data_IF_810267692473
#
_entry.id   IF_810267692473
#
_cell.length_a   1.000
_cell.length_b   1.000
_cell.length_c   1.000
_cell.angle_alpha   90.00
_cell.angle_beta   90.00
_cell.angle_gamma   90.00
#
_symmetry.space_group_name_H-M   'P 1'
#
loop_
_entity.id
_entity.type
_entity.pdbx_description
1 polymer ?
#
# COMPACT_ATOMS: atom_id res chain seq x y z
N UNK A 1 -58.43 -51.71 -16.37
CA UNK A 1 -57.50 -51.54 -15.35
C UNK A 1 -56.25 -51.04 -16.39
N UNK A 2 -56.09 -49.78 -16.85
CA UNK A 2 -54.49 -49.08 -17.75
C UNK A 2 -54.44 -47.80 -17.15
N UNK A 3 -55.33 -46.98 -16.29
CA UNK A 3 -55.14 -45.56 -15.96
C UNK A 3 -54.10 -45.25 -14.89
N UNK A 4 -53.95 -46.16 -13.64
CA UNK A 4 -52.90 -46.01 -12.77
C UNK A 4 -51.73 -46.59 -13.29
N UNK A 5 -51.13 -47.04 -13.77
CA UNK A 5 -49.78 -47.65 -14.45
C UNK A 5 -49.08 -46.04 -15.21
N UNK A 6 -50.10 -45.24 -15.48
CA UNK A 6 -49.19 -43.98 -16.68
C UNK A 6 -49.45 -42.78 -15.72
N UNK A 7 -50.67 -43.03 -14.80
CA UNK A 7 -50.04 -41.63 -13.73
C UNK A 7 -48.91 -41.94 -12.69
N UNK A 8 -48.42 -43.02 -12.15
CA UNK A 8 -46.74 -43.53 -11.22
C UNK A 8 -45.99 -42.87 -11.73
N UNK A 9 -46.40 -43.06 -13.11
CA UNK A 9 -44.89 -42.64 -14.15
C UNK A 9 -44.07 -41.40 -14.32
N UNK A 10 -45.38 -40.54 -14.36
CA UNK A 10 -45.29 -39.28 -14.75
C UNK A 10 -45.13 -38.47 -13.55
N UNK A 11 -45.16 -39.01 -12.11
CA UNK A 11 -45.06 -38.50 -10.39
C UNK A 11 -43.19 -38.53 -10.62
N UNK A 12 -42.72 -39.99 -10.69
CA UNK A 12 -41.15 -39.77 -10.71
C UNK A 12 -40.28 -39.05 -11.32
N UNK A 13 -40.99 -38.82 -12.43
CA UNK A 13 -40.16 -38.34 -13.80
C UNK A 13 -40.04 -36.11 -12.76
N UNK A 14 -40.83 -35.69 -12.20
CA UNK A 14 -41.03 -34.08 -11.80
C UNK A 14 -40.64 -34.17 -10.38
N UNK A 15 -40.03 -35.42 -9.91
CA UNK A 15 -39.29 -35.34 -8.28
C UNK A 15 -37.94 -35.29 -8.31
N UNK A 16 -37.68 -36.01 -9.96
CA UNK A 16 -36.14 -36.31 -10.06
C UNK A 16 -35.97 -34.62 -10.84
N UNK A 17 -36.30 -34.04 -11.64
CA UNK A 17 -36.29 -32.51 -12.16
C UNK A 17 -35.88 -31.51 -10.91
N UNK A 18 -36.56 -31.74 -9.92
CA UNK A 18 -36.40 -30.72 -8.50
C UNK A 18 -35.21 -31.46 -8.15
N UNK A 19 -35.08 -32.32 -7.51
CA UNK A 19 -33.81 -32.88 -7.00
C UNK A 19 -32.45 -32.40 -7.81
N UNK A 20 -32.43 -32.65 -8.64
CA UNK A 20 -31.27 -31.94 -9.80
C UNK A 20 -30.96 -30.56 -9.52
N UNK A 21 -32.12 -29.69 -9.46
CA UNK A 21 -32.24 -28.37 -9.72
C UNK A 21 -31.32 -28.24 -8.06
N UNK A 22 -31.80 -28.75 -7.23
CA UNK A 22 -31.89 -28.40 -5.34
C UNK A 22 -30.11 -28.54 -5.37
N UNK A 23 -29.20 -29.87 -6.07
CA UNK A 23 -28.21 -30.22 -5.62
C UNK A 23 -27.29 -29.38 -6.28
N UNK A 24 -27.47 -28.69 -7.52
CA UNK A 24 -26.48 -27.37 -7.93
C UNK A 24 -26.50 -26.24 -7.26
N UNK A 25 -27.80 -25.90 -6.70
CA UNK A 25 -28.00 -24.82 -6.21
C UNK A 25 -27.29 -24.87 -4.80
N UNK A 26 -26.86 -25.93 -3.84
CA UNK A 26 -26.14 -25.90 -2.73
C UNK A 26 -24.42 -25.97 -3.24
N UNK A 27 -24.11 -27.00 -4.79
CA UNK A 27 -22.56 -26.76 -4.94
C UNK A 27 -22.03 -25.33 -5.15
N UNK A 28 -23.18 -24.56 -5.63
CA UNK A 28 -22.90 -23.28 -5.74
C UNK A 28 -23.18 -22.09 -4.74
N UNK A 29 -23.57 -23.01 -3.98
CA UNK A 29 -23.94 -21.99 -2.29
C UNK A 29 -22.51 -22.27 -1.65
N UNK A 30 -22.12 -23.52 -1.69
CA UNK A 30 -20.69 -23.56 -1.41
C UNK A 30 -19.31 -23.48 -1.77
N UNK A 31 -19.45 -22.90 -3.03
CA UNK A 31 -18.30 -22.60 -3.89
C UNK A 31 -18.38 -20.87 -4.14
N UNK A 32 -19.53 -19.83 -3.47
CA UNK A 32 -19.94 -18.83 -3.72
C UNK A 32 -19.31 -17.93 -2.52
N UNK A 33 -18.60 -18.60 -0.95
CA UNK A 33 -18.25 -17.88 -0.46
C UNK A 33 -16.29 -17.82 -0.21
N UNK A 34 -16.00 -18.61 -1.27
CA UNK A 34 -14.78 -18.52 -1.99
C UNK A 34 -14.18 -17.64 -3.12
N UNK A 35 -15.15 -17.62 -4.05
CA UNK A 35 -15.50 -16.40 -4.92
C UNK A 35 -15.62 -15.13 -4.44
N UNK A 36 -16.60 -14.88 -3.60
CA UNK A 36 -16.57 -13.30 -2.93
C UNK A 36 -15.28 -13.40 -1.67
N UNK A 37 -14.57 -13.99 -1.20
CA UNK A 37 -13.28 -13.59 -1.28
C UNK A 37 -12.04 -13.51 -1.62
N UNK A 38 -12.55 -14.48 -2.94
CA UNK A 38 -11.54 -13.67 -4.14
C UNK A 38 -11.36 -12.21 -4.87
N UNK A 39 -12.72 -12.02 -5.25
CA UNK A 39 -13.28 -10.64 -5.53
C UNK A 39 -12.71 -9.99 -4.87
N UNK A 40 -13.44 -9.85 -3.66
CA UNK A 40 -12.54 -8.73 -2.63
C UNK A 40 -11.14 -8.81 -2.52
N UNK A 41 -10.27 -9.82 -2.72
CA UNK A 41 -9.09 -9.70 -2.52
C UNK A 41 -8.66 -8.39 -3.51
N UNK A 42 -8.93 -9.06 -4.93
CA UNK A 42 -8.60 -8.32 -6.45
C UNK A 42 -8.87 -6.42 -5.64
N UNK A 43 -10.26 -6.56 -5.12
CA UNK A 43 -10.26 -5.58 -5.28
C UNK A 43 -9.53 -4.14 -3.89
N UNK A 44 -9.36 -5.31 -3.04
CA UNK A 44 -8.07 -4.69 -2.29
C UNK A 44 -6.59 -4.59 -2.41
N UNK A 45 -6.37 -5.44 -3.20
CA UNK A 45 -4.80 -5.15 -3.94
C UNK A 45 -5.23 -4.01 -4.65
N UNK A 46 -5.82 -3.82 -5.37
CA UNK A 46 -6.13 -2.71 -5.91
C UNK A 46 -6.29 -1.03 -5.44
N UNK A 47 -6.68 -1.37 -4.35
CA UNK A 47 -6.49 -0.08 -3.27
C UNK A 47 -5.02 0.40 -3.02
N UNK A 48 -4.63 -0.91 -2.81
CA UNK A 48 -3.46 -0.99 -1.85
C UNK A 48 -2.23 -0.53 -3.05
N UNK A 49 -2.49 -0.42 -4.35
CA UNK A 49 -1.43 -0.36 -5.78
C UNK A 49 -1.65 1.16 -5.76
N UNK A 50 -3.43 1.05 -5.97
CA UNK A 50 -3.57 2.90 -5.89
C UNK A 50 -2.69 3.90 -4.70
N UNK A 51 -2.57 3.52 -3.62
CA UNK A 51 -2.03 3.54 -2.50
C UNK A 51 -0.42 4.20 -2.98
N UNK A 52 0.19 3.00 -3.67
CA UNK A 52 1.33 2.61 -3.46
C UNK A 52 2.33 3.60 -4.59
N UNK A 53 1.12 4.37 -5.80
CA UNK A 53 1.65 4.48 -7.07
C UNK A 53 1.37 6.19 -6.21
N UNK A 54 0.45 6.32 -5.27
CA UNK A 54 0.27 8.25 -4.82
C UNK A 54 1.62 8.02 -4.31
N UNK A 55 2.06 7.25 -2.90
CA UNK A 55 3.30 7.38 -2.59
C UNK A 55 4.62 7.53 -3.42
N UNK A 56 4.54 6.71 -4.27
CA UNK A 56 5.63 6.95 -5.13
C UNK A 56 5.79 8.30 -5.75
N UNK A 57 4.42 8.71 -6.46
CA UNK A 57 4.40 10.13 -6.60
C UNK A 57 5.01 11.31 -5.77
N UNK A 58 4.60 10.82 -4.60
CA UNK A 58 4.43 11.84 -3.24
C UNK A 58 6.12 11.78 -3.16
N UNK A 59 6.39 11.43 -2.93
CA UNK A 59 8.02 11.16 -2.76
C UNK A 59 8.68 11.85 -3.85
N UNK A 60 8.34 11.44 -5.39
CA UNK A 60 9.49 12.37 -6.30
C UNK A 60 8.67 13.73 -6.29
N UNK A 61 7.64 13.99 -5.88
CA UNK A 61 7.25 16.07 -5.57
C UNK A 61 8.15 15.98 -4.48
N UNK A 62 8.24 15.63 -3.54
CA UNK A 62 9.04 16.33 -2.54
C UNK A 62 10.97 15.76 -2.76
N UNK A 63 11.24 15.05 -3.15
CA UNK A 63 12.94 14.70 -3.61
C UNK A 63 13.15 16.17 -4.93
N UNK A 64 11.82 16.07 -5.76
CA UNK A 64 12.23 17.21 -6.81
C UNK A 64 11.96 18.90 -5.89
N UNK A 65 11.41 19.15 -4.94
CA UNK A 65 11.51 20.42 -4.36
C UNK A 65 12.82 20.40 -3.40
N UNK A 66 12.92 19.20 -2.64
CA UNK A 66 14.69 18.53 -1.69
C UNK A 66 15.74 19.33 -2.52
N UNK A 67 15.60 18.73 -3.98
CA UNK A 67 16.70 18.95 -4.90
C UNK A 67 16.95 20.36 -5.51
N UNK A 68 16.05 21.40 -5.19
CA UNK A 68 16.39 22.58 -5.68
C UNK A 68 17.44 23.63 -4.40
N UNK A 69 17.48 22.69 -3.13
CA UNK A 69 18.51 23.13 -2.20
C UNK A 69 19.47 22.75 -2.47
N UNK A 70 20.95 23.21 -1.94
CA UNK A 70 22.26 22.94 -2.26
C UNK A 70 22.22 23.03 -0.26
N UNK A 71 23.55 21.45 -0.22
CA UNK A 71 23.77 21.03 1.42
C UNK A 71 24.13 22.03 1.78
N UNK A 72 24.48 23.41 2.09
CA UNK A 72 24.77 24.29 2.73
C UNK A 72 23.37 25.10 2.87
N UNK A 73 22.46 25.20 2.37
CA UNK A 73 21.36 25.72 2.71
C UNK A 73 19.94 24.38 3.31
N UNK A 74 20.55 23.18 3.49
CA UNK A 74 19.68 22.33 4.05
C UNK A 74 19.58 22.77 5.80
N UNK A 75 18.20 23.08 6.15
CA UNK A 75 17.88 23.65 7.32
C UNK A 75 16.52 22.86 7.65
N UNK A 76 15.97 22.94 8.81
CA UNK A 76 14.75 22.39 9.36
C UNK A 76 13.78 23.34 8.55
N UNK A 77 13.70 24.58 8.64
CA UNK A 77 13.17 25.25 7.57
C UNK A 77 12.55 24.87 6.04
N UNK A 78 13.73 24.09 5.26
CA UNK A 78 13.68 23.94 3.98
C UNK A 78 12.95 22.40 4.07
N UNK A 79 13.66 21.90 5.16
CA UNK A 79 12.89 20.05 5.45
C UNK A 79 11.34 20.58 5.67
N UNK A 80 10.99 21.18 6.74
CA UNK A 80 9.35 21.33 6.09
C UNK A 80 8.57 22.12 5.47
N UNK A 81 9.40 22.87 4.65
CA UNK A 81 8.84 22.84 3.33
C UNK A 81 8.74 21.56 2.11
N UNK A 82 9.25 20.78 2.30
CA UNK A 82 9.84 19.57 1.94
C UNK A 82 7.99 18.69 2.30
N UNK A 83 8.36 18.56 3.54
CA UNK A 83 7.31 17.82 4.05
C UNK A 83 5.75 18.14 4.09
N UNK A 84 5.71 20.14 3.77
CA UNK A 84 4.14 20.40 3.76
C UNK A 84 4.14 20.14 2.10
N UNK A 85 4.97 20.35 1.36
CA UNK A 85 4.52 19.99 -0.40
C UNK A 85 4.02 18.13 -0.63
N UNK A 86 5.02 17.47 0.36
CA UNK A 86 4.34 16.05 0.78
C UNK A 86 3.16 16.08 0.95
N UNK A 87 2.83 16.49 2.24
CA UNK A 87 1.32 16.17 3.18
C UNK A 87 0.27 17.18 2.13
N UNK A 88 0.24 18.54 1.85
CA UNK A 88 -0.18 18.79 0.73
C UNK A 88 -0.50 17.97 -0.40
N UNK A 89 0.42 17.41 -1.12
CA UNK A 89 -0.05 16.20 -2.52
C UNK A 89 -0.49 15.56 -1.61
N UNK A 90 -0.42 14.46 -0.76
CA UNK A 90 -1.23 13.52 -0.19
C UNK A 90 -2.54 13.82 0.26
N UNK A 91 -2.60 14.92 0.83
CA UNK A 91 -4.07 15.44 1.43
C UNK A 91 -4.95 15.45 0.26
N UNK A 92 -4.42 16.11 -0.90
CA UNK A 92 -5.44 16.12 -2.09
C UNK A 92 -5.94 14.58 -2.63
N UNK A 93 -4.88 13.90 -2.67
CA UNK A 93 -5.33 12.33 -2.72
C UNK A 93 -5.79 11.90 -1.52
N UNK A 94 -6.43 12.42 -0.73
CA UNK A 94 -7.30 11.53 0.57
C UNK A 94 -6.84 10.96 1.31
N UNK A 95 -5.50 11.25 1.50
CA UNK A 95 -4.91 10.00 2.06
C UNK A 95 -4.39 11.01 3.61
N UNK A 96 -4.26 9.99 4.73
CA UNK A 96 -4.31 10.43 5.71
C UNK A 96 -3.02 11.15 6.13
N UNK A 97 -2.72 12.21 6.75
CA UNK A 97 -1.30 12.65 6.82
C UNK A 97 -1.34 12.64 8.19
N UNK A 98 -2.06 12.68 9.48
CA UNK A 98 -1.77 12.93 10.80
C UNK A 98 -0.56 12.34 10.79
N UNK A 99 0.25 11.30 10.48
CA UNK A 99 1.43 10.56 11.10
C UNK A 99 2.77 11.37 10.91
N UNK A 100 2.21 12.25 9.96
CA UNK A 100 3.97 13.14 9.44
C UNK A 100 3.84 14.71 10.13
N UNK A 101 2.40 15.05 10.89
CA UNK A 101 2.85 16.11 11.63
C UNK A 101 3.88 16.16 12.84
N UNK A 102 4.39 17.37 13.20
CA UNK A 102 5.34 16.99 14.13
C UNK A 102 6.62 18.00 13.37
N UNK A 103 7.52 18.65 14.71
CA UNK A 103 8.91 19.04 14.47
C UNK A 103 9.66 17.83 13.45
N UNK A 104 10.55 17.93 13.10
CA UNK A 104 11.19 17.38 11.84
C UNK A 104 12.42 16.47 13.17
N UNK A 105 12.90 15.66 13.43
CA UNK A 105 14.18 15.90 14.45
C UNK A 105 15.06 15.04 13.65
N UNK A 106 16.27 16.01 13.87
CA UNK A 106 17.54 15.77 13.00
C UNK A 106 18.51 14.33 13.45
N UNK A 107 18.38 13.36 12.92
CA UNK A 107 18.91 12.05 12.64
C UNK A 107 20.05 12.31 12.74
N UNK A 108 20.84 13.32 11.75
CA UNK A 108 22.13 13.91 11.11
C UNK A 108 22.35 14.97 10.04
N UNK A 109 23.43 15.77 9.94
CA UNK A 109 22.94 17.18 9.45
C UNK A 109 22.39 17.41 8.50
N UNK A 110 22.09 16.41 7.29
CA UNK A 110 21.35 16.71 6.43
C UNK A 110 19.70 15.50 6.36
N UNK A 111 19.50 14.95 7.83
CA UNK A 111 18.26 13.89 7.66
C UNK A 111 17.35 14.30 8.74
N UNK A 112 16.16 14.65 8.46
CA UNK A 112 15.10 15.16 9.08
C UNK A 112 14.07 13.79 8.76
N UNK A 113 13.46 13.86 10.30
CA UNK A 113 12.69 12.31 10.22
C UNK A 113 11.03 12.82 10.96
N UNK A 114 9.98 12.64 10.50
CA UNK A 114 8.67 13.20 10.67
C UNK A 114 7.94 11.46 10.95
N UNK A 115 7.61 11.66 12.48
CA UNK A 115 6.95 10.30 12.67
C UNK A 115 7.48 9.42 13.76
N UNK A 116 6.89 8.15 13.34
CA UNK A 116 7.64 6.76 14.50
C UNK A 116 8.32 6.39 13.85
N UNK A 117 10.15 6.65 13.39
CA UNK A 117 10.89 5.97 12.75
C UNK A 117 11.55 5.34 13.39
N UNK A 118 12.25 3.92 13.41
CA UNK A 118 11.99 2.99 11.87
C UNK A 118 10.66 2.08 12.02
N UNK A 119 9.86 2.15 12.99
CA UNK A 119 8.86 0.98 13.28
C UNK A 119 7.36 1.57 13.10
N UNK A 120 7.26 2.91 12.88
CA UNK A 120 6.03 3.01 12.00
C UNK A 120 5.79 3.75 10.90
N UNK A 121 4.93 4.56 10.82
CA UNK A 121 4.46 5.56 9.87
C UNK A 121 5.62 6.92 9.87
N UNK A 122 6.32 7.39 8.69
CA UNK A 122 7.31 8.40 8.81
C UNK A 122 7.65 8.71 7.54
N UNK A 123 7.98 10.04 7.74
CA UNK A 123 8.96 10.42 6.94
C UNK A 123 10.34 10.70 6.85
N UNK A 124 11.23 10.48 5.99
CA UNK A 124 12.45 10.71 6.33
C UNK A 124 12.89 11.79 4.96
N UNK A 125 13.85 12.94 4.94
CA UNK A 125 13.71 13.77 4.03
C UNK A 125 15.46 13.86 4.46
N UNK A 126 16.28 13.52 3.32
CA UNK A 126 17.53 13.64 3.40
C UNK A 126 17.67 15.07 2.31
N UNK A 127 18.46 15.82 2.18
CA UNK A 127 18.54 16.96 1.45
C UNK A 127 20.27 17.01 1.29
N UNK A 128 21.17 17.18 0.09
CA UNK A 128 22.45 17.23 -0.16
C UNK A 128 23.07 15.58 0.33
N UNK A 129 22.41 14.73 0.68
CA UNK A 129 23.51 13.71 0.66
C UNK A 129 24.77 13.57 -0.81
N UNK A 130 25.98 13.13 -0.18
CA UNK A 130 27.04 12.99 -1.16
C UNK A 130 26.60 11.56 -1.88
N UNK A 131 26.39 11.04 -2.80
CA UNK A 131 26.49 9.95 -3.68
C UNK A 131 27.64 9.86 -4.32
N UNK A 132 28.28 8.64 -4.43
CA UNK A 132 29.28 8.26 -5.16
C UNK A 132 28.70 7.98 -6.75
N UNK A 133 29.17 8.47 -7.89
CA UNK A 133 29.12 8.00 -9.39
C UNK A 133 28.95 6.58 -9.83
N UNK A 134 27.95 5.76 -10.31
CA UNK A 134 27.83 4.55 -10.54
C UNK A 134 27.71 4.28 -12.19
N UNK A 135 28.23 3.57 -12.39
CA UNK A 135 27.71 3.07 -13.95
C UNK A 135 26.43 2.16 -13.96
N UNK A 136 26.21 2.16 -15.21
CA UNK A 136 24.63 1.63 -15.92
C UNK A 136 24.36 -0.05 -15.13
N UNK A 137 25.45 -0.73 -14.19
CA UNK A 137 25.01 -1.89 -13.58
C UNK A 137 24.81 -1.57 -12.25
N UNK A 138 24.87 -0.10 -11.95
CA UNK A 138 24.98 -0.17 -10.79
C UNK A 138 26.30 0.15 -9.70
N UNK A 139 27.45 -0.02 -9.87
CA UNK A 139 28.66 -0.56 -9.70
C UNK A 139 29.17 1.02 -9.49
N UNK A 140 29.75 1.38 -8.17
CA UNK A 140 30.50 2.45 -7.81
C UNK A 140 31.82 2.64 -8.88
N UNK A 141 32.06 3.65 -9.32
CA UNK A 141 33.18 3.97 -10.61
C UNK A 141 34.10 5.18 -9.32
N UNK A 142 35.53 3.43 -9.86
CA UNK A 142 36.26 4.34 -8.60
C UNK A 142 36.76 5.67 -9.30
N UNK A 143 37.60 6.52 -8.14
CA UNK A 143 37.89 7.97 -9.13
C UNK A 143 36.66 8.98 -9.39
N UNK A 144 35.09 8.12 -9.99
CA UNK A 144 33.89 8.56 -10.06
C UNK A 144 33.90 10.11 -9.69
N UNK A 145 33.09 10.97 -10.33
CA UNK A 145 32.69 12.31 -9.53
C UNK A 145 31.56 11.82 -8.47
N UNK A 146 31.47 12.52 -7.28
CA UNK A 146 30.63 12.37 -6.18
C UNK A 146 29.37 13.84 -6.55
N UNK A 147 27.94 13.01 -6.77
CA UNK A 147 26.72 14.24 -6.87
C UNK A 147 26.11 14.01 -5.61
N UNK A 148 25.60 15.24 -5.20
CA UNK A 148 24.61 15.63 -4.40
C UNK A 148 23.36 15.11 -5.04
N UNK A 149 22.25 14.58 -3.61
CA UNK A 149 21.54 14.00 -3.96
C UNK A 149 20.31 14.28 -2.91
N UNK A 150 19.56 14.55 -3.00
CA UNK A 150 18.00 14.55 -2.19
C UNK A 150 17.29 13.22 -2.15
N UNK A 151 16.73 12.90 -0.95
CA UNK A 151 16.24 11.59 -0.96
C UNK A 151 14.86 11.99 -0.02
N UNK A 152 13.35 11.34 -0.75
CA UNK A 152 12.53 11.71 0.34
C UNK A 152 11.94 9.68 0.38
N UNK A 153 12.04 9.70 1.53
CA UNK A 153 11.29 8.02 1.68
C UNK A 153 9.67 8.36 2.85
N UNK A 154 9.14 7.45 2.12
CA UNK A 154 7.75 7.63 2.98
C UNK A 154 7.52 6.23 3.73
N UNK A 155 6.59 5.84 4.77
CA UNK A 155 6.22 4.98 4.92
C UNK A 155 4.74 4.99 5.92
N UNK A 156 3.72 4.59 5.08
CA UNK A 156 2.57 4.95 5.18
C UNK A 156 1.67 3.28 5.70
N UNK A 157 0.97 3.91 7.05
CA UNK A 157 0.36 2.69 7.50
C UNK A 157 -0.87 2.29 6.64
N UNK A 158 -1.01 1.22 6.38
CA UNK A 158 -2.34 1.04 5.22
C UNK A 158 -3.08 -0.43 5.79
N UNK A 159 -4.37 -0.44 6.28
CA UNK A 159 -5.06 -1.08 6.22
C UNK A 159 -5.93 -2.23 5.56
N UNK A 160 -5.62 -3.29 5.33
CA UNK A 160 -6.85 -3.65 4.55
C UNK A 160 -8.56 -4.03 5.35
N UNK A 161 -9.03 -3.35 4.81
CA UNK A 161 -10.31 -2.95 5.83
C UNK A 161 -10.98 -4.40 5.39
N UNK A 162 -11.16 -5.39 4.36
CA UNK A 162 -11.74 -6.90 4.56
C UNK A 162 -10.96 -7.85 5.23
N UNK A 163 -10.11 -8.00 4.76
CA UNK A 163 -9.17 -9.02 4.76
C UNK A 163 -8.52 -8.93 6.58
N UNK A 164 -8.49 -7.45 6.60
CA UNK A 164 -7.99 -7.31 8.40
C UNK A 164 -9.06 -8.18 9.69
N UNK A 165 -10.63 -8.18 8.93
CA UNK A 165 -11.66 -8.39 9.99
C UNK A 165 -11.92 -10.12 9.33
N UNK A 166 -11.06 -10.76 8.53
CA UNK A 166 -11.16 -11.91 7.84
C UNK A 166 -10.45 -12.48 9.04
N UNK A 167 -9.07 -11.90 8.78
CA UNK A 167 -7.72 -12.52 9.63
C UNK A 167 -8.14 -12.53 11.04
N UNK A 168 -8.62 -11.34 11.42
CA UNK A 168 -8.97 -11.70 13.27
C UNK A 168 -10.32 -12.42 13.70
N UNK A 169 -11.04 -13.51 12.82
CA UNK A 169 -12.11 -14.08 13.02
C UNK A 169 -10.99 -15.29 12.90
N UNK A 170 -10.07 -15.51 12.46
CA UNK A 170 -9.13 -17.00 12.36
C UNK A 170 -7.86 -16.42 13.21
N UNK A 171 -7.74 -15.85 13.36
CA UNK A 171 -6.40 -15.73 14.50
C UNK A 171 -6.67 -14.74 15.82
N UNK A 172 -6.12 -15.54 16.80
CA UNK A 172 -6.01 -14.50 18.18
C UNK A 172 -5.60 -13.15 17.45
N UNK A 173 -6.42 -12.34 18.71
CA UNK A 173 -6.26 -10.58 18.19
C UNK A 173 -4.44 -10.19 18.66
N UNK A 174 -3.75 -11.17 19.19
CA UNK A 174 -2.42 -10.50 20.26
C UNK A 174 -1.46 -11.16 18.94
N UNK A 175 -1.88 -11.68 17.67
CA UNK A 175 -0.82 -12.19 16.38
C UNK A 175 -0.51 -11.02 15.63
N UNK A 176 -1.74 -10.41 15.22
CA UNK A 176 -1.69 -9.13 14.44
C UNK A 176 -2.37 -8.29 14.70
N UNK A 177 -2.02 -6.77 14.67
CA UNK A 177 -3.18 -5.90 14.19
C UNK A 177 -3.77 -5.06 12.86
N UNK A 178 -3.44 -6.37 12.19
CA UNK A 178 -4.46 -5.60 10.47
C UNK A 178 -3.73 -4.42 10.30
N UNK A 179 -2.40 -3.98 10.97
CA UNK A 179 -1.97 -3.01 9.76
C UNK A 179 -0.66 -3.17 9.02
N UNK A 180 -0.37 -2.81 7.97
CA UNK A 180 0.80 -3.13 6.86
C UNK A 180 1.14 -1.61 6.73
N UNK A 181 2.41 -1.75 6.53
CA UNK A 181 3.27 -0.34 6.29
C UNK A 181 3.55 -0.31 4.48
N UNK A 182 3.28 0.60 3.76
CA UNK A 182 3.58 0.54 2.42
C UNK A 182 4.85 1.46 2.63
N UNK A 183 6.24 1.14 1.73
CA UNK A 183 7.24 2.06 2.00
C UNK A 183 7.54 2.46 0.64
N UNK A 184 8.20 3.46 0.25
CA UNK A 184 8.40 4.13 -0.68
C UNK A 184 9.73 5.70 -0.72
N UNK A 185 10.34 5.63 -1.88
CA UNK A 185 11.38 6.48 -1.82
C UNK A 185 12.26 6.93 -3.20
N UNK A 186 11.94 8.22 -2.90
CA UNK A 186 12.45 8.85 -4.71
C UNK A 186 13.80 9.60 -4.32
N UNK A 187 14.59 9.36 -5.25
CA UNK A 187 15.88 10.42 -5.01
C UNK A 187 16.34 11.03 -6.18
N UNK A 188 16.19 12.17 -6.07
CA UNK A 188 16.80 13.34 -7.29
C UNK A 188 18.31 13.79 -7.18
N UNK A 189 19.15 13.95 -8.04
CA UNK A 189 20.23 14.49 -8.08
C UNK A 189 19.86 16.31 -8.15
N UNK A 190 20.67 17.05 -7.01
CA UNK A 190 21.06 18.34 -7.17
C UNK A 190 21.75 19.23 -8.32
#
# INVERSE_FOLDING_TARGET
>A
MSNDALKTQDSSRVTRFCSQRGAAYLEFAMVLPFFLVFVMGIVEFGRGFNIYHNLTNACREGARLAATKDATQVTLTSANAVRDRVVSYMNSLGLQTSYYTGTGVNSSSTNYVYGTYPSGAYMLINQGEVAPQKDPSGNIIPGGNYYQVSKVELRYPYTFPFFSRVIRLLLPSTAFDGTFYIGNSATMQN
#
